data_IF_662320348122
#
_entry.id   IF_662320348122
#
_cell.length_a   1.000
_cell.length_b   1.000
_cell.length_c   1.000
_cell.angle_alpha   90.00
_cell.angle_beta   90.00
_cell.angle_gamma   90.00
#
_symmetry.space_group_name_H-M   'P 1'
#
loop_
_entity.id
_entity.type
_entity.pdbx_description
1 polymer ?
#
# COMPACT_ATOMS: atom_id res chain seq x y z
N UNK A 1 -1.38 23.09 -17.73
CA UNK A 1 -1.93 22.31 -16.46
C UNK A 1 -2.35 21.09 -17.05
N UNK A 2 -1.14 19.84 -16.80
CA UNK A 2 -2.18 18.62 -16.79
C UNK A 2 -2.79 18.51 -15.82
N UNK A 3 -3.90 18.07 -16.43
CA UNK A 3 -5.14 17.54 -15.31
C UNK A 3 -4.73 16.15 -14.84
N UNK A 4 -3.55 15.93 -14.14
CA UNK A 4 -3.35 14.53 -13.16
C UNK A 4 -4.01 14.43 -12.01
N UNK A 5 -4.55 13.49 -12.58
CA UNK A 5 -5.48 12.60 -11.22
C UNK A 5 -4.91 12.70 -10.20
N UNK A 6 -4.91 12.93 -8.92
CA UNK A 6 -4.23 12.96 -7.84
C UNK A 6 -3.97 11.79 -6.88
N UNK A 7 -3.27 10.85 -6.21
CA UNK A 7 -3.68 9.71 -5.47
C UNK A 7 -4.79 9.32 -4.59
N UNK A 8 -4.68 10.85 -4.03
CA UNK A 8 -5.79 10.34 -2.97
C UNK A 8 -7.31 11.19 -3.88
N UNK A 9 -7.44 11.27 -4.93
CA UNK A 9 -8.69 10.96 -5.58
C UNK A 9 -8.74 9.85 -6.11
N UNK A 10 -7.78 8.79 -6.33
CA UNK A 10 -7.45 7.55 -7.01
C UNK A 10 -8.01 6.74 -5.79
N UNK A 11 -7.84 6.89 -4.59
CA UNK A 11 -7.93 6.20 -3.41
C UNK A 11 -9.66 6.27 -2.91
N UNK A 12 -9.76 7.71 -3.12
CA UNK A 12 -11.30 7.90 -2.58
C UNK A 12 -12.56 7.01 -3.94
N UNK A 13 -11.73 7.07 -5.14
CA UNK A 13 -12.35 6.19 -6.30
C UNK A 13 -12.55 4.92 -5.86
N UNK A 14 -11.46 4.30 -5.53
CA UNK A 14 -11.60 2.58 -5.03
C UNK A 14 -12.74 2.30 -3.97
N UNK A 15 -12.13 3.42 -2.76
CA UNK A 15 -13.14 3.39 -1.86
C UNK A 15 -14.84 3.03 -2.20
N UNK A 16 -15.06 4.28 -2.73
CA UNK A 16 -16.75 4.44 -3.39
C UNK A 16 -17.03 2.90 -4.36
N UNK A 17 -16.54 2.12 -5.50
CA UNK A 17 -16.46 1.26 -6.00
C UNK A 17 -15.99 -0.08 -4.94
N UNK A 18 -15.88 -0.77 -4.17
CA UNK A 18 -15.37 -1.57 -3.72
C UNK A 18 -16.60 -1.62 -2.18
N UNK A 19 -16.48 -3.26 -1.94
CA UNK A 19 -17.19 -3.60 -1.18
C UNK A 19 -17.61 -2.96 0.36
N UNK A 20 -18.90 -2.63 0.82
CA UNK A 20 -18.67 -2.00 2.31
C UNK A 20 -17.65 -2.78 2.89
N UNK A 21 -17.59 -4.04 3.49
CA UNK A 21 -16.70 -4.47 4.07
C UNK A 21 -15.37 -4.92 3.38
N UNK A 22 -15.37 -4.52 2.43
CA UNK A 22 -13.41 -4.37 2.05
C UNK A 22 -12.71 -2.84 1.97
N UNK A 23 -13.30 -1.81 2.86
CA UNK A 23 -12.61 -0.83 2.42
C UNK A 23 -11.44 -0.69 2.97
N UNK A 24 -10.85 0.16 1.94
CA UNK A 24 -9.54 0.31 2.00
C UNK A 24 -9.33 1.70 2.92
N UNK A 25 -9.57 1.41 4.53
CA UNK A 25 -9.71 2.98 5.94
C UNK A 25 -8.57 3.52 5.44
N UNK A 26 -8.52 4.85 5.82
CA UNK A 26 -7.90 5.45 5.87
C UNK A 26 -6.76 5.34 6.97
N UNK A 27 -6.24 3.89 7.40
CA UNK A 27 -5.45 2.95 8.23
C UNK A 27 -4.29 2.56 6.83
N UNK A 28 -2.99 2.22 7.63
CA UNK A 28 -1.97 1.14 6.93
C UNK A 28 -2.07 0.17 6.32
N UNK A 29 -3.12 -0.41 6.94
CA UNK A 29 -3.38 -1.75 6.87
C UNK A 29 -4.91 -2.20 6.94
N UNK A 30 -5.44 -3.29 5.96
CA UNK A 30 -7.15 -3.29 5.78
C UNK A 30 -7.13 -4.87 6.85
N UNK A 31 -8.08 -4.83 7.52
CA UNK A 31 -8.50 -5.96 8.24
C UNK A 31 -9.61 -6.98 8.44
N UNK A 32 -9.52 -8.26 8.18
CA UNK A 32 -10.89 -8.74 8.19
C UNK A 32 -11.00 -9.84 9.22
N UNK A 33 -11.98 -10.02 9.13
CA UNK A 33 -11.96 -11.46 10.63
C UNK A 33 -12.43 -12.59 9.81
N UNK A 34 -11.71 -13.64 10.82
CA UNK A 34 -11.60 -14.77 9.79
C UNK A 34 -11.35 -16.08 11.58
N UNK A 35 -12.37 -16.94 11.79
CA UNK A 35 -12.43 -18.15 12.71
C UNK A 35 -11.92 -17.39 13.99
N UNK A 36 -12.65 -15.93 14.47
CA UNK A 36 -12.55 -15.33 16.10
C UNK A 36 -10.85 -15.18 15.82
N UNK A 37 -10.33 -14.83 14.29
CA UNK A 37 -9.08 -14.04 14.68
C UNK A 37 -8.85 -12.90 13.76
N UNK A 38 -8.36 -11.56 13.41
CA UNK A 38 -8.60 -10.75 12.79
C UNK A 38 -6.88 -11.08 12.33
N UNK A 39 -6.96 -10.61 10.49
CA UNK A 39 -5.84 -10.81 9.71
C UNK A 39 -6.19 -9.43 8.98
N UNK A 40 -4.66 -9.21 8.89
CA UNK A 40 -4.39 -7.02 8.30
C UNK A 40 -3.48 -7.90 7.38
N UNK A 41 -4.02 -7.38 6.40
CA UNK A 41 -2.73 -7.14 4.92
C UNK A 41 -2.83 -5.64 4.31
N UNK A 42 -1.65 -5.94 3.50
CA UNK A 42 -0.88 -4.39 3.41
C UNK A 42 -0.18 -5.08 2.54
N UNK A 43 0.00 -3.74 1.31
CA UNK A 43 1.02 -4.40 -0.12
C UNK A 43 1.29 -2.95 -0.26
N UNK A 44 2.69 -3.01 -0.48
CA UNK A 44 3.92 -1.70 -0.77
C UNK A 44 4.28 -2.02 -1.77
N UNK A 45 4.89 -0.69 -2.41
CA UNK A 45 5.72 -0.98 -3.77
C UNK A 45 6.96 -0.45 -3.82
N UNK A 46 7.94 -0.56 -4.08
CA UNK A 46 9.24 0.10 -4.31
C UNK A 46 9.75 -0.21 -5.82
N UNK A 47 9.63 1.25 -6.19
CA UNK A 47 9.94 1.50 -7.47
C UNK A 47 11.38 2.36 -7.81
N UNK A 48 12.23 1.68 -8.75
CA UNK A 48 13.71 1.83 -8.56
C UNK A 48 14.28 3.26 -9.14
N UNK A 49 12.89 3.85 -9.69
CA UNK A 49 13.17 5.05 -9.96
C UNK A 49 13.25 6.14 -9.09
N UNK A 50 12.01 5.75 -8.04
CA UNK A 50 11.96 7.19 -6.64
C UNK A 50 12.40 6.48 -5.34
N UNK A 51 12.56 5.07 -5.10
CA UNK A 51 12.67 4.49 -3.71
C UNK A 51 14.01 3.24 -3.52
N UNK A 52 14.65 3.44 -4.46
CA UNK A 52 16.17 2.54 -4.61
C UNK A 52 17.48 3.85 -5.44
N UNK A 53 18.01 3.94 -3.93
CA UNK A 53 19.00 5.24 -4.55
C UNK A 53 20.52 3.89 -5.17
N UNK A 54 21.02 4.83 -6.14
CA UNK A 54 21.99 4.20 -6.73
C UNK A 54 22.90 3.39 -6.03
N UNK A 55 23.37 3.80 -4.59
CA UNK A 55 24.33 3.14 -3.89
C UNK A 55 23.87 1.98 -3.25
N UNK A 56 22.55 1.63 -2.97
CA UNK A 56 21.59 0.38 -2.57
C UNK A 56 22.02 -0.88 -3.34
N UNK A 57 22.37 -1.60 -2.63
CA UNK A 57 22.69 -3.66 -3.41
C UNK A 57 21.17 -3.93 -3.03
N UNK A 58 21.02 -5.19 -3.46
CA UNK A 58 19.50 -5.86 -3.63
C UNK A 58 19.41 -6.24 -2.17
N UNK A 59 20.51 -6.65 -1.59
CA UNK A 59 20.30 -7.23 0.17
C UNK A 59 19.20 -5.99 0.98
N UNK A 60 19.78 -4.84 0.84
CA UNK A 60 19.35 -3.56 1.12
C UNK A 60 17.95 -3.16 0.73
N UNK A 61 17.67 -3.40 -0.51
CA UNK A 61 16.42 -3.31 -1.06
C UNK A 61 15.53 -3.98 -0.59
N UNK A 62 15.35 -5.48 -0.65
CA UNK A 62 15.18 -6.42 0.05
C UNK A 62 14.46 -6.04 1.25
N UNK A 63 15.70 -5.88 2.08
CA UNK A 63 15.24 -5.56 3.78
C UNK A 63 14.18 -4.46 3.29
N UNK A 64 14.45 -3.62 3.04
CA UNK A 64 13.38 -2.58 2.90
C UNK A 64 12.37 -2.53 2.65
N UNK A 65 12.05 -3.44 1.76
CA UNK A 65 10.73 -4.42 1.07
C UNK A 65 9.66 -5.17 2.06
N UNK A 66 10.54 -5.50 2.78
CA UNK A 66 9.81 -6.17 4.11
C UNK A 66 9.69 -5.40 5.14
N UNK A 67 10.39 -3.99 5.53
CA UNK A 67 10.05 -3.46 6.89
C UNK A 67 9.29 -2.01 6.75
N UNK A 68 8.71 -1.84 5.17
CA UNK A 68 7.77 -0.83 4.67
C UNK A 68 6.52 -1.67 5.19
N UNK A 69 6.41 -2.90 4.95
CA UNK A 69 4.89 -3.54 5.44
C UNK A 69 4.74 -3.91 6.57
N UNK A 70 5.80 -3.68 7.81
CA UNK A 70 6.03 -4.48 8.84
C UNK A 70 5.48 -3.47 9.99
#
# INVERSE_FOLDING_TARGET
MTNSLSEDKIIKLFNRIMPKNMLLSDDDVSGIEFNNSKIFISSDMLVESTDIPPSMNLVQASRKSIIMSV
#
